data_IF_399246570267
#
_entry.id   IF_399246570267
#
_cell.length_a   1.000
_cell.length_b   1.000
_cell.length_c   1.000
_cell.angle_alpha   90.00
_cell.angle_beta   90.00
_cell.angle_gamma   90.00
#
_symmetry.space_group_name_H-M   'P 1'
#
loop_
_entity.id
_entity.type
_entity.pdbx_description
1 polymer ?
#
# COMPACT_ATOMS: atom_id res chain seq x y z
N UNK A 1 -33.21 -72.34 4.10
CA UNK A 1 -34.08 -71.15 3.63
C UNK A 1 -33.45 -71.06 1.82
N UNK A 2 -34.18 -71.84 1.14
CA UNK A 2 -33.32 -72.53 -0.31
C UNK A 2 -33.59 -71.02 -1.33
N UNK A 3 -32.95 -70.75 -1.63
CA UNK A 3 -32.49 -69.57 -3.13
C UNK A 3 -32.86 -70.00 -4.45
N UNK A 4 -33.58 -69.31 -4.98
CA UNK A 4 -34.57 -70.15 -6.26
C UNK A 4 -33.37 -69.79 -7.48
N UNK A 5 -33.12 -71.21 -8.14
CA UNK A 5 -32.64 -71.19 -9.53
C UNK A 5 -32.72 -70.10 -10.47
N UNK A 6 -32.23 -69.51 -11.39
CA UNK A 6 -32.86 -69.00 -12.44
C UNK A 6 -33.18 -69.59 -14.00
N UNK A 7 -34.08 -69.03 -14.50
CA UNK A 7 -34.58 -70.07 -15.81
C UNK A 7 -33.97 -70.06 -17.11
N UNK A 8 -34.01 -70.67 -18.07
CA UNK A 8 -32.98 -70.62 -19.43
C UNK A 8 -33.67 -69.83 -20.29
N UNK A 9 -32.68 -69.23 -21.20
CA UNK A 9 -32.89 -67.80 -21.92
C UNK A 9 -33.42 -69.04 -23.48
N UNK A 10 -34.22 -68.44 -24.06
CA UNK A 10 -34.45 -69.27 -25.61
C UNK A 10 -33.41 -69.34 -26.60
N UNK A 11 -33.10 -69.86 -27.17
CA UNK A 11 -32.47 -69.96 -28.45
C UNK A 11 -33.11 -69.09 -29.52
N UNK A 12 -32.75 -68.44 -30.56
CA UNK A 12 -33.45 -67.58 -31.59
C UNK A 12 -32.12 -68.47 -32.68
N UNK A 13 -33.26 -69.01 -33.33
CA UNK A 13 -32.70 -69.77 -34.71
C UNK A 13 -32.32 -68.60 -35.94
N UNK A 14 -30.84 -68.88 -36.40
CA UNK A 14 -30.97 -68.21 -37.97
C UNK A 14 -32.08 -68.00 -39.10
N UNK A 15 -32.68 -67.66 -39.53
CA UNK A 15 -32.73 -67.28 -40.82
C UNK A 15 -33.16 -65.97 -41.39
N UNK A 16 -32.31 -65.87 -42.49
CA UNK A 16 -32.14 -64.11 -42.64
C UNK A 16 -33.62 -63.85 -43.50
N UNK A 17 -33.11 -62.73 -43.54
CA UNK A 17 -34.59 -61.42 -44.50
C UNK A 17 -33.06 -60.47 -44.95
N UNK A 18 -33.16 -60.33 -46.30
CA UNK A 18 -32.28 -59.56 -47.28
C UNK A 18 -33.34 -58.41 -47.08
N UNK A 19 -32.19 -57.44 -47.29
CA UNK A 19 -32.76 -56.10 -48.40
C UNK A 19 -33.62 -55.14 -47.77
N UNK A 20 -33.02 -53.97 -47.48
CA UNK A 20 -33.71 -52.50 -47.81
C UNK A 20 -32.66 -51.36 -47.50
N UNK A 21 -32.13 -51.19 -48.20
CA UNK A 21 -30.89 -49.58 -48.23
C UNK A 21 -32.07 -48.75 -48.51
N UNK A 22 -31.83 -47.98 -47.91
CA UNK A 22 -33.19 -47.09 -47.72
C UNK A 22 -31.58 -45.79 -47.27
N UNK A 23 -31.78 -44.69 -47.92
CA UNK A 23 -30.82 -43.90 -47.96
C UNK A 23 -31.06 -42.86 -46.69
N UNK A 24 -31.14 -42.91 -45.26
CA UNK A 24 -31.40 -41.49 -44.28
C UNK A 24 -30.46 -40.94 -44.14
N UNK A 25 -30.58 -39.77 -44.92
CA UNK A 25 -30.68 -38.17 -45.60
C UNK A 25 -30.65 -37.83 -43.74
N UNK A 26 -29.87 -38.01 -42.72
CA UNK A 26 -29.46 -37.05 -41.91
C UNK A 26 -29.37 -35.73 -41.92
N UNK A 27 -30.49 -35.15 -41.83
CA UNK A 27 -31.03 -33.74 -41.75
C UNK A 27 -29.73 -33.26 -40.26
N UNK A 28 -28.65 -32.55 -40.35
CA UNK A 28 -27.35 -31.90 -39.41
C UNK A 28 -28.54 -30.77 -39.30
N UNK A 29 -29.50 -30.72 -38.53
CA UNK A 29 -30.24 -29.70 -37.78
C UNK A 29 -28.81 -28.88 -36.87
N UNK A 30 -27.79 -28.45 -37.69
CA UNK A 30 -26.71 -27.71 -36.60
C UNK A 30 -27.60 -26.59 -35.80
N UNK A 31 -27.96 -27.73 -34.42
CA UNK A 31 -28.39 -26.88 -33.32
C UNK A 31 -27.32 -25.55 -33.25
N UNK A 32 -27.69 -24.57 -33.45
CA UNK A 32 -27.42 -23.24 -33.17
C UNK A 32 -27.62 -22.84 -31.88
N UNK A 33 -27.02 -23.13 -30.83
CA UNK A 33 -26.55 -22.51 -29.80
C UNK A 33 -27.16 -21.15 -29.88
N UNK A 34 -28.44 -20.47 -29.34
CA UNK A 34 -28.72 -20.01 -29.14
C UNK A 34 -27.46 -18.68 -28.05
N UNK A 35 -27.02 -17.34 -29.16
CA UNK A 35 -25.67 -16.60 -28.73
C UNK A 35 -26.03 -16.45 -26.99
N UNK A 36 -25.17 -17.01 -25.95
CA UNK A 36 -25.37 -16.24 -24.58
C UNK A 36 -24.73 -15.27 -25.27
N UNK A 37 -25.92 -14.20 -25.03
CA UNK A 37 -24.67 -12.97 -24.29
C UNK A 37 -24.91 -12.68 -22.78
N UNK A 38 -23.47 -13.16 -22.41
CA UNK A 38 -22.94 -12.93 -20.96
C UNK A 38 -22.79 -11.38 -21.18
N UNK A 39 -24.25 -10.51 -21.00
CA UNK A 39 -23.84 -9.13 -21.16
C UNK A 39 -23.10 -9.28 -18.99
N UNK A 40 -21.64 -8.92 -19.17
CA UNK A 40 -21.04 -8.68 -18.52
C UNK A 40 -21.21 -7.61 -18.20
N UNK A 41 -22.46 -7.13 -17.33
CA UNK A 41 -22.63 -5.33 -17.53
C UNK A 41 -21.63 -5.26 -15.85
N UNK A 42 -20.62 -4.12 -16.60
CA UNK A 42 -19.50 -3.97 -14.96
C UNK A 42 -19.97 -3.27 -14.55
N UNK A 43 -20.18 -3.26 -13.50
CA UNK A 43 -20.65 -2.42 -12.63
C UNK A 43 -19.70 -1.72 -11.65
N UNK A 44 -19.32 -0.38 -11.76
CA UNK A 44 -18.35 0.28 -10.87
C UNK A 44 -18.99 0.79 -9.69
N UNK A 45 -18.33 0.87 -8.85
CA UNK A 45 -18.51 1.18 -7.03
C UNK A 45 -17.88 2.11 -6.65
N UNK A 46 -18.72 3.16 -6.62
CA UNK A 46 -17.98 4.45 -5.78
C UNK A 46 -17.98 4.02 -4.27
N UNK A 47 -17.40 4.63 -3.43
CA UNK A 47 -17.44 4.63 -1.62
C UNK A 47 -17.41 5.64 -1.85
N UNK A 48 -18.15 6.03 -0.59
CA UNK A 48 -18.08 7.31 -0.47
C UNK A 48 -18.74 7.97 0.77
N UNK A 49 -18.00 8.90 1.65
CA UNK A 49 -18.16 9.51 3.16
C UNK A 49 -18.48 10.84 2.97
N UNK A 50 -19.89 10.97 3.58
CA UNK A 50 -20.17 12.71 3.43
C UNK A 50 -20.30 13.14 5.20
N UNK A 51 -19.56 14.24 4.99
CA UNK A 51 -19.34 15.21 6.10
C UNK A 51 -20.15 16.43 5.96
N UNK A 52 -20.51 17.13 6.97
CA UNK A 52 -20.71 18.56 7.34
C UNK A 52 -19.98 19.16 7.38
N UNK A 53 -19.56 20.70 7.53
CA UNK A 53 -18.90 21.77 7.38
C UNK A 53 -18.03 21.68 8.70
N UNK A 54 -18.95 20.83 9.83
CA UNK A 54 -18.15 20.35 11.19
C UNK A 54 -17.21 19.38 11.27
N UNK A 55 -17.18 18.95 10.29
CA UNK A 55 -16.49 17.24 10.05
C UNK A 55 -17.22 16.08 10.26
N UNK A 56 -18.65 16.45 10.69
CA UNK A 56 -19.60 15.18 11.17
C UNK A 56 -20.25 14.31 10.14
N UNK A 57 -20.08 13.40 10.56
CA UNK A 57 -20.69 12.14 9.49
C UNK A 57 -22.12 12.52 9.14
N UNK A 58 -22.27 12.67 7.94
CA UNK A 58 -23.89 12.76 7.36
C UNK A 58 -24.17 11.36 6.85
N UNK A 59 -25.67 10.98 7.50
CA UNK A 59 -25.61 9.08 7.04
C UNK A 59 -26.99 9.49 6.36
N UNK A 60 -27.98 10.10 6.46
CA UNK A 60 -29.00 10.55 5.71
C UNK A 60 -29.49 10.92 4.43
N UNK A 61 -28.27 10.78 4.01
CA UNK A 61 -28.60 11.22 2.25
C UNK A 61 -29.21 10.45 1.33
N UNK A 62 -30.23 11.05 0.54
CA UNK A 62 -30.99 9.98 -0.12
C UNK A 62 -29.89 10.19 -1.55
N UNK A 63 -30.58 8.59 -2.65
CA UNK A 63 -30.06 8.66 -3.88
C UNK A 63 -30.27 9.54 -4.77
N UNK A 64 -31.02 10.34 -4.53
CA UNK A 64 -31.66 11.86 -5.67
C UNK A 64 -30.52 12.82 -5.44
N UNK A 65 -29.75 13.04 -4.12
CA UNK A 65 -29.26 13.71 -3.54
C UNK A 65 -27.68 13.95 -4.45
N UNK A 66 -27.33 12.77 -4.75
CA UNK A 66 -25.91 12.29 -5.65
C UNK A 66 -25.92 12.97 -7.05
N UNK A 67 -24.76 13.43 -7.77
CA UNK A 67 -24.85 13.88 -8.87
C UNK A 67 -23.35 12.66 -8.82
N UNK A 68 -23.57 12.02 -9.81
CA UNK A 68 -22.09 11.07 -10.32
C UNK A 68 -21.96 11.40 -11.72
N UNK A 69 -20.74 12.25 -11.71
CA UNK A 69 -20.07 11.87 -13.18
C UNK A 69 -18.89 11.22 -13.54
N UNK A 70 -18.83 10.71 -14.83
CA UNK A 70 -17.67 9.80 -15.21
C UNK A 70 -17.11 9.98 -16.56
N UNK A 71 -15.60 10.67 -16.26
CA UNK A 71 -14.83 11.53 -17.34
C UNK A 71 -15.53 12.93 -18.03
N UNK A 72 -16.61 13.48 -17.13
CA UNK A 72 -17.44 14.60 -17.20
C UNK A 72 -19.07 14.41 -18.17
N UNK A 73 -19.24 12.99 -17.83
CA UNK A 73 -20.45 12.10 -18.47
C UNK A 73 -21.18 12.33 -17.24
N UNK A 74 -22.60 12.83 -16.97
CA UNK A 74 -23.69 12.49 -16.45
C UNK A 74 -23.99 10.92 -16.09
N UNK A 75 -23.65 10.16 -15.20
CA UNK A 75 -24.34 9.07 -14.80
C UNK A 75 -25.10 8.46 -13.88
N UNK A 76 -26.29 7.56 -14.20
CA UNK A 76 -27.52 6.70 -13.27
C UNK A 76 -26.68 6.09 -12.47
N UNK A 77 -26.92 6.50 -11.13
CA UNK A 77 -26.76 5.65 -10.19
C UNK A 77 -27.74 4.63 -10.11
N UNK A 78 -27.17 3.19 -9.80
CA UNK A 78 -28.36 1.77 -10.67
C UNK A 78 -28.36 1.29 -8.53
N UNK A 79 -27.15 1.20 -8.49
CA UNK A 79 -27.26 0.64 -6.89
C UNK A 79 -27.25 1.90 -5.88
N UNK A 80 -27.39 2.13 -4.76
CA UNK A 80 -27.32 2.83 -3.81
C UNK A 80 -27.68 2.00 -2.27
N UNK A 81 -26.72 1.72 -1.62
CA UNK A 81 -26.36 1.38 -0.10
C UNK A 81 -25.70 1.84 0.76
N UNK A 82 -26.22 2.01 2.24
CA UNK A 82 -25.20 2.52 3.04
C UNK A 82 -24.67 0.95 3.59
N UNK A 83 -23.31 1.09 3.57
CA UNK A 83 -22.29 -0.59 3.58
C UNK A 83 -21.91 -0.48 4.80
N UNK A 84 -23.32 -0.51 5.61
CA UNK A 84 -22.74 -1.33 7.20
C UNK A 84 -22.13 -2.51 7.33
N UNK A 85 -22.49 -3.27 6.13
CA UNK A 85 -22.40 -5.15 6.54
C UNK A 85 -22.04 -5.78 5.81
N UNK A 86 -21.37 -4.86 4.97
CA UNK A 86 -20.32 -5.76 3.65
C UNK A 86 -18.81 -6.15 4.86
N UNK A 87 -18.68 -7.38 4.40
CA UNK A 87 -17.14 -8.07 5.00
C UNK A 87 -16.20 -6.66 5.15
N UNK A 88 -14.91 -6.15 5.82
CA UNK A 88 -14.19 -5.14 5.69
C UNK A 88 -12.74 -6.04 5.89
N UNK A 89 -12.21 -5.72 4.49
CA UNK A 89 -10.38 -6.18 4.75
C UNK A 89 -9.64 -4.99 4.97
N UNK A 90 -9.06 -4.86 6.11
CA UNK A 90 -7.66 -3.68 6.40
C UNK A 90 -6.67 -4.30 6.91
N UNK A 91 -5.57 -3.68 6.04
CA UNK A 91 -4.26 -3.73 6.08
C UNK A 91 -3.96 -2.20 6.45
N UNK A 92 -2.53 -2.46 7.65
CA UNK A 92 -2.26 -1.58 8.60
C UNK A 92 -0.76 -1.99 7.85
N UNK A 93 0.12 -0.91 7.83
CA UNK A 93 1.09 -0.29 6.77
C UNK A 93 1.66 0.34 7.61
N UNK A 94 2.76 0.53 8.62
CA UNK A 94 3.32 0.81 9.68
C UNK A 94 5.18 0.99 9.43
N UNK A 95 5.70 2.10 9.62
CA UNK A 95 6.37 2.73 8.76
C UNK A 95 7.54 2.52 10.28
N UNK A 96 8.34 1.63 9.92
CA UNK A 96 9.17 1.16 11.37
C UNK A 96 11.28 2.08 11.20
N UNK A 97 10.92 2.94 10.51
CA UNK A 97 12.01 3.93 9.76
C UNK A 97 12.73 4.32 11.06
N UNK A 98 14.15 4.72 10.96
CA UNK A 98 14.75 5.53 12.27
C UNK A 98 13.79 6.53 12.56
N UNK A 99 13.07 7.39 11.48
CA UNK A 99 12.54 8.73 12.36
C UNK A 99 11.07 8.52 12.47
N UNK A 100 10.61 7.68 12.79
CA UNK A 100 9.56 6.81 13.92
C UNK A 100 10.15 6.20 14.78
N UNK A 101 11.13 5.96 15.20
CA UNK A 101 11.33 5.63 16.45
C UNK A 101 10.68 5.96 18.01
N UNK A 102 10.72 7.61 17.80
CA UNK A 102 9.87 8.16 19.27
C UNK A 102 8.62 8.03 18.90
N UNK A 103 7.74 7.46 18.22
CA UNK A 103 6.15 7.55 18.27
C UNK A 103 5.68 5.99 17.96
N UNK A 104 7.05 4.43 17.25
CA UNK A 104 5.88 3.13 17.50
C UNK A 104 5.43 2.96 18.57
N UNK A 105 6.02 3.03 19.86
CA UNK A 105 5.38 2.38 20.96
C UNK A 105 3.86 2.57 20.91
N UNK A 106 3.80 4.10 20.91
CA UNK A 106 2.11 4.76 20.48
C UNK A 106 1.31 4.52 19.53
N UNK A 107 2.06 4.27 18.51
CA UNK A 107 1.44 3.17 17.03
C UNK A 107 0.95 1.85 17.10
N UNK A 108 2.08 1.46 17.92
CA UNK A 108 1.67 -0.15 18.19
C UNK A 108 0.59 -0.30 19.30
N UNK A 109 0.45 0.59 20.35
CA UNK A 109 -1.00 0.37 21.32
C UNK A 109 -1.49 0.79 20.84
N UNK A 110 -1.88 2.10 20.13
CA UNK A 110 -3.30 2.75 19.27
C UNK A 110 -3.71 1.76 18.24
N UNK A 111 -2.82 1.04 17.41
CA UNK A 111 -2.96 0.28 16.14
C UNK A 111 -4.04 -1.09 16.93
N UNK A 112 -3.15 -1.54 17.80
CA UNK A 112 -3.57 -2.58 18.40
C UNK A 112 -5.27 -2.48 18.81
N UNK A 113 -5.36 -1.24 19.69
CA UNK A 113 -7.21 -0.91 20.17
C UNK A 113 -8.11 -1.01 18.96
N UNK A 114 -7.58 0.04 17.95
CA UNK A 114 -8.11 0.16 16.82
C UNK A 114 -8.66 -1.14 16.58
N UNK A 115 -7.68 -1.61 16.10
CA UNK A 115 -7.90 -3.24 15.52
C UNK A 115 -8.84 -3.81 16.08
N UNK A 116 -9.02 -4.46 17.62
CA UNK A 116 -9.51 -4.38 18.30
C UNK A 116 -11.25 -4.28 18.46
N UNK A 117 -11.11 -2.61 18.06
CA UNK A 117 -12.85 -2.30 17.63
C UNK A 117 -13.54 -2.11 16.61
N UNK A 118 -12.61 -2.26 15.70
CA UNK A 118 -13.32 -2.18 14.25
C UNK A 118 -13.64 -3.46 13.74
N UNK A 119 -12.80 -4.27 13.99
CA UNK A 119 -12.68 -5.67 13.39
C UNK A 119 -13.97 -6.69 13.96
N UNK A 120 -14.77 -6.85 13.21
CA UNK A 120 -15.76 -8.13 13.40
C UNK A 120 -15.45 -9.38 13.35
N UNK A 121 -15.11 -10.64 14.33
CA UNK A 121 -14.00 -11.50 14.56
C UNK A 121 -14.67 -12.63 12.74
N UNK A 122 -15.82 -12.41 13.03
CA UNK A 122 -16.59 -13.86 12.01
C UNK A 122 -16.51 -12.96 10.33
N UNK A 123 -16.44 -11.93 10.25
CA UNK A 123 -16.73 -11.32 9.53
C UNK A 123 -15.55 -10.43 8.42
N UNK A 124 -14.75 -9.71 9.20
CA UNK A 124 -13.79 -8.62 9.06
C UNK A 124 -12.59 -9.49 8.83
N UNK A 125 -11.29 -9.22 8.14
CA UNK A 125 -9.94 -10.08 8.25
C UNK A 125 -9.44 -8.60 7.99
N UNK A 126 -8.01 -8.63 8.63
CA UNK A 126 -6.97 -7.58 8.62
C UNK A 126 -5.40 -8.42 8.75
N UNK A 127 -4.42 -7.52 8.14
CA UNK A 127 -3.23 -8.18 8.35
C UNK A 127 -1.76 -6.80 8.20
N UNK A 128 -1.11 -7.17 9.26
CA UNK A 128 0.03 -6.24 9.29
C UNK A 128 0.86 -6.51 8.40
N UNK A 129 1.42 -5.29 7.57
CA UNK A 129 2.58 -5.11 7.38
C UNK A 129 3.58 -3.88 7.70
N UNK A 130 5.13 -4.24 7.88
CA UNK A 130 6.23 -2.78 8.41
C UNK A 130 6.76 -3.05 7.17
N UNK A 131 7.75 -1.57 6.99
CA UNK A 131 8.05 -1.07 6.12
C UNK A 131 9.41 -0.08 6.84
N UNK A 132 10.90 -0.08 6.28
CA UNK A 132 12.06 0.70 6.81
C UNK A 132 12.20 0.73 4.99
N UNK A 133 13.48 -0.40 4.84
CA UNK A 133 14.49 0.04 3.64
C UNK A 133 13.70 -1.80 2.47
N UNK A 134 12.60 -2.32 3.64
CA UNK A 134 12.23 -3.69 2.68
C UNK A 134 10.70 -3.94 3.31
N UNK A 135 9.35 -3.95 2.45
CA UNK A 135 8.20 -4.01 3.28
C UNK A 135 8.03 -5.48 3.76
N UNK A 136 7.75 -5.90 4.76
CA UNK A 136 7.68 -7.47 5.33
C UNK A 136 5.89 -7.72 5.39
N UNK A 137 5.77 -8.51 5.36
CA UNK A 137 4.13 -9.00 6.07
C UNK A 137 4.67 -9.50 7.41
N UNK A 138 3.95 -9.10 8.34
CA UNK A 138 4.21 -9.78 9.60
C UNK A 138 3.20 -10.51 9.91
N UNK A 139 2.06 -10.43 9.31
CA UNK A 139 0.92 -11.32 9.49
C UNK A 139 0.23 -10.88 8.54
N UNK A 140 -0.47 -12.07 7.91
CA UNK A 140 -1.31 -12.46 6.51
C UNK A 140 -2.95 -12.47 6.97
N UNK A 141 -4.05 -12.18 5.98
CA UNK A 141 -5.02 -12.23 6.38
C UNK A 141 -5.39 -12.90 7.51
N UNK A 142 -5.99 -12.64 8.94
CA UNK A 142 -6.72 -13.35 9.70
C UNK A 142 -7.59 -12.18 10.32
N UNK A 143 -8.92 -13.03 10.71
CA UNK A 143 -9.83 -12.64 11.99
C UNK A 143 -9.23 -12.43 13.37
N UNK A 144 -8.16 -13.02 13.54
CA UNK A 144 -8.09 -13.41 14.93
C UNK A 144 -7.15 -11.94 15.35
N UNK A 145 -7.77 -11.33 16.60
CA UNK A 145 -7.35 -10.45 17.33
C UNK A 145 -5.82 -10.86 18.09
N UNK A 146 -5.41 -11.92 18.04
CA UNK A 146 -4.43 -12.69 19.19
C UNK A 146 -3.40 -12.29 18.36
N UNK A 147 -3.65 -13.10 16.83
CA UNK A 147 -2.06 -12.72 15.66
C UNK A 147 -1.80 -11.03 15.44
N UNK A 148 -3.11 -10.48 15.67
CA UNK A 148 -2.66 -9.19 15.28
C UNK A 148 -1.95 -8.18 16.00
N UNK A 149 -2.22 -8.51 17.36
CA UNK A 149 -1.76 -8.33 18.65
C UNK A 149 -0.28 -8.94 18.74
N UNK A 150 0.07 -10.16 18.25
CA UNK A 150 0.87 -10.60 18.05
C UNK A 150 2.35 -10.15 17.27
N UNK A 151 1.73 -9.57 16.30
CA UNK A 151 2.28 -9.37 14.90
C UNK A 151 3.20 -7.65 15.58
N UNK A 152 2.07 -7.00 15.89
CA UNK A 152 2.03 -5.85 16.51
C UNK A 152 3.35 -5.90 17.74
N UNK A 153 3.32 -6.79 17.89
CA UNK A 153 4.45 -6.45 19.50
C UNK A 153 5.80 -7.06 18.78
N UNK A 154 5.58 -7.31 17.46
CA UNK A 154 6.94 -7.48 16.72
C UNK A 154 7.53 -6.75 15.98
N UNK A 155 6.82 -5.39 16.21
CA UNK A 155 6.97 -3.92 15.18
C UNK A 155 8.98 -3.44 16.20
N UNK A 156 9.68 -4.11 15.98
CA UNK A 156 11.20 -3.58 15.86
C UNK A 156 11.80 -2.71 14.83
N UNK A 157 12.48 -1.47 15.53
CA UNK A 157 13.01 -0.76 15.12
C UNK A 157 14.36 -1.72 14.36
N UNK A 158 15.27 -0.94 13.74
CA UNK A 158 16.33 -1.86 12.85
C UNK A 158 17.50 -1.45 13.42
N UNK A 159 17.73 -3.03 14.25
CA UNK A 159 19.21 -2.81 15.06
C UNK A 159 20.12 -2.35 14.04
N UNK A 160 20.39 -1.38 14.44
CA UNK A 160 21.90 -0.51 14.12
C UNK A 160 22.63 -1.72 14.57
N UNK A 161 23.44 -2.71 13.37
CA UNK A 161 24.62 -3.00 13.34
C UNK A 161 26.04 -2.39 14.39
N UNK A 162 25.72 -2.64 15.41
CA UNK A 162 26.82 -1.95 16.27
C UNK A 162 28.07 -3.08 15.71
N UNK A 163 29.15 -1.62 15.25
CA UNK A 163 30.15 -2.35 14.83
C UNK A 163 30.57 -3.05 15.86
N UNK A 164 30.87 -4.33 16.30
CA UNK A 164 31.40 -5.28 17.54
C UNK A 164 32.83 -4.43 17.44
N UNK A 165 32.46 -3.64 18.27
CA UNK A 165 34.09 -3.42 18.65
C UNK A 165 34.99 -4.48 19.65
N UNK A 166 35.48 -5.49 18.88
CA UNK A 166 36.27 -6.50 19.19
C UNK A 166 37.02 -6.19 20.21
N UNK A 167 36.73 -5.97 21.29
CA UNK A 167 37.35 -5.97 22.23
C UNK A 167 38.31 -7.29 22.66
N UNK A 168 38.94 -7.28 21.67
CA UNK A 168 40.50 -8.04 21.77
C UNK A 168 40.85 -7.62 23.47
N UNK A 169 40.51 -8.36 24.42
CA UNK A 169 41.03 -8.29 25.35
C UNK A 169 42.58 -8.58 25.81
N UNK A 170 43.00 -7.25 26.01
CA UNK A 170 44.38 -7.29 26.66
C UNK A 170 44.88 -7.82 27.48
N UNK A 171 45.01 -9.07 28.18
CA UNK A 171 45.05 -9.20 28.76
C UNK A 171 47.09 -9.39 28.94
N UNK A 172 47.72 -9.31 29.96
CA UNK A 172 49.16 -9.35 30.08
C UNK A 172 49.69 -7.96 30.44
N UNK A 173 50.02 -7.91 31.59
CA UNK A 173 50.92 -7.39 32.20
C UNK A 173 52.18 -7.46 31.90
N UNK A 174 53.19 -7.18 32.03
CA UNK A 174 54.50 -6.85 32.56
C UNK A 174 55.03 -5.44 32.86
N UNK A 175 55.31 -5.02 34.09
CA UNK A 175 56.48 -3.86 34.24
C UNK A 175 57.82 -4.43 34.07
N UNK A 176 58.33 -3.78 33.86
CA UNK A 176 60.27 -3.70 34.29
C UNK A 176 60.85 -3.07 33.22
N UNK A 177 61.14 -1.52 34.08
CA UNK A 177 62.59 -0.93 33.46
C UNK A 177 63.50 -0.54 32.76
N UNK A 178 63.55 0.76 32.63
CA UNK A 178 64.98 1.10 32.89
C UNK A 178 65.55 1.94 31.43
N UNK A 179 65.94 3.36 32.40
CA UNK A 179 67.38 3.88 30.99
C UNK A 179 67.55 4.40 30.08
N UNK A 180 67.27 5.78 29.61
CA UNK A 180 68.49 6.84 29.85
C UNK A 180 69.57 6.70 28.96
N UNK A 181 69.73 8.02 28.39
CA UNK A 181 70.51 8.71 27.89
C UNK A 181 69.73 9.56 26.42
N UNK A 182 70.43 10.98 26.33
CA UNK A 182 69.99 11.37 25.50
C UNK A 182 71.63 12.09 24.94
N UNK A 183 71.50 12.05 22.78
CA UNK A 183 72.41 12.74 22.25
C UNK A 183 72.03 12.68 20.93
N UNK A 184 71.88 13.38 20.22
CA UNK A 184 72.59 14.83 19.92
C UNK A 184 72.87 14.64 18.38
N UNK A 185 72.56 15.99 17.47
CA UNK A 185 73.23 16.33 16.85
C UNK A 185 73.52 16.23 15.39
N UNK A 186 72.61 17.14 14.53
CA UNK A 186 73.47 17.56 13.33
C UNK A 186 72.30 17.18 12.00
N UNK A 187 71.89 18.06 11.20
CA UNK A 187 72.08 19.41 10.51
C UNK A 187 72.90 18.75 9.14
N UNK A 188 71.86 18.97 8.40
CA UNK A 188 72.57 19.65 7.40
C UNK A 188 72.04 19.79 6.03
N UNK A 189 71.62 20.44 4.77
CA UNK A 189 70.75 20.70 3.75
C UNK A 189 71.77 20.69 2.36
N UNK A 190 70.62 20.37 1.56
CA UNK A 190 71.15 20.34 0.24
C UNK A 190 70.29 19.50 -1.00
N UNK A 191 69.61 20.17 -1.95
CA UNK A 191 70.03 19.94 -2.99
C UNK A 191 69.07 19.21 -3.88
N UNK A 192 68.45 19.77 -4.63
CA UNK A 192 68.38 19.60 -6.30
C UNK A 192 67.52 18.37 -6.96
N UNK A 193 67.11 18.86 -7.95
CA UNK A 193 67.17 18.15 -9.22
C UNK A 193 65.72 17.16 -9.67
N UNK A 194 64.39 17.89 -9.93
CA UNK A 194 64.43 17.91 -12.02
C UNK A 194 64.13 16.58 -12.14
N UNK A 195 62.47 16.31 -12.72
CA UNK A 195 62.43 15.90 -13.89
C UNK A 195 61.01 14.62 -13.70
N UNK A 196 60.30 15.20 -14.74
CA UNK A 196 59.78 13.65 -15.23
C UNK A 196 58.26 13.50 -14.95
N UNK A 197 57.37 13.96 -15.43
CA UNK A 197 56.15 13.66 -15.47
C UNK A 197 55.89 12.95 -15.92
N UNK A 198 54.77 12.07 -15.92
CA UNK A 198 53.99 11.17 -16.17
C UNK A 198 52.42 11.09 -16.01
N UNK A 199 51.42 11.63 -17.02
CA UNK A 199 50.45 11.59 -16.71
C UNK A 199 49.44 10.25 -16.26
N UNK A 200 49.58 9.98 -15.32
CA UNK A 200 49.19 8.35 -14.31
C UNK A 200 47.35 8.52 -14.44
N UNK A 201 46.56 8.05 -15.04
CA UNK A 201 45.26 8.24 -15.44
C UNK A 201 44.34 7.79 -13.62
N UNK A 202 43.90 8.25 -12.87
CA UNK A 202 42.97 8.57 -12.07
C UNK A 202 41.97 8.53 -12.09
N UNK A 203 41.37 7.02 -12.66
CA UNK A 203 40.14 6.27 -12.22
C UNK A 203 39.75 7.26 -11.39
N UNK A 204 39.03 7.88 -11.48
CA UNK A 204 37.90 8.73 -10.30
C UNK A 204 37.01 7.67 -10.45
N UNK A 205 37.01 7.16 -9.15
CA UNK A 205 36.17 6.08 -8.10
C UNK A 205 35.03 6.99 -7.93
N UNK A 206 34.25 7.69 -8.43
CA UNK A 206 33.40 8.10 -8.32
C UNK A 206 32.21 7.05 -7.48
N UNK A 207 32.71 8.20 -6.12
CA UNK A 207 32.12 7.50 -4.75
C UNK A 207 30.39 7.20 -5.10
N UNK A 208 29.77 6.06 -5.50
CA UNK A 208 28.17 5.53 -4.65
C UNK A 208 28.45 5.72 -3.42
N UNK A 209 27.64 7.23 -3.23
CA UNK A 209 27.33 7.48 -1.89
C UNK A 209 26.33 6.43 -1.74
N UNK A 210 27.07 5.29 -0.67
CA UNK A 210 26.16 4.84 -0.18
C UNK A 210 24.37 5.70 0.67
N UNK A 211 23.48 5.63 -0.69
CA UNK A 211 22.50 6.13 0.18
C UNK A 211 22.10 5.17 1.09
N UNK A 212 22.35 5.22 2.57
CA UNK A 212 21.51 3.81 3.50
C UNK A 212 20.78 3.80 3.09
N UNK A 213 20.32 2.63 3.60
CA UNK A 213 18.96 2.24 3.59
C UNK A 213 17.57 3.16 3.40
N UNK A 214 17.02 3.28 2.62
CA UNK A 214 15.81 4.09 2.54
C UNK A 214 13.99 3.53 2.45
N UNK A 215 13.66 4.58 3.41
CA UNK A 215 11.95 3.66 3.44
C UNK A 215 11.47 3.50 1.95
N UNK A 216 11.00 2.33 1.87
CA UNK A 216 10.02 1.84 0.67
C UNK A 216 8.33 1.67 0.89
N UNK A 217 7.91 3.28 1.38
CA UNK A 217 6.40 3.23 1.30
C UNK A 217 5.65 3.10 0.07
N UNK A 218 6.13 3.00 -1.23
CA UNK A 218 5.20 3.34 -2.30
C UNK A 218 4.90 1.88 -2.54
N UNK A 219 6.33 0.52 -2.45
CA UNK A 219 6.83 -0.53 -2.29
C UNK A 219 5.91 -1.64 -1.59
N UNK A 220 5.54 -1.02 -0.45
CA UNK A 220 4.44 -1.52 0.67
C UNK A 220 3.04 -1.08 0.11
N UNK A 221 2.76 0.23 -0.31
CA UNK A 221 1.22 0.14 -0.91
C UNK A 221 1.10 -0.56 -2.16
N UNK A 222 2.14 -0.80 -2.86
CA UNK A 222 1.99 -1.87 -4.30
C UNK A 222 1.47 -3.11 -3.68
N UNK A 223 2.54 -3.49 -2.38
CA UNK A 223 2.63 -5.17 -2.22
C UNK A 223 1.56 -5.42 -1.43
N UNK A 224 0.33 -4.52 -0.55
CA UNK A 224 -0.80 -4.39 0.41
C UNK A 224 -1.86 -4.82 -1.09
N UNK A 225 -1.17 -3.56 -2.25
CA UNK A 225 -2.97 -3.33 -2.74
C UNK A 225 -2.77 -4.87 -3.91
N UNK A 226 -1.81 -5.36 -4.75
CA UNK A 226 -1.83 -6.21 -5.74
C UNK A 226 -1.83 -7.29 -4.96
N UNK A 227 -1.10 -8.08 -3.91
CA UNK A 227 -0.93 -9.12 -3.67
C UNK A 227 -1.68 -9.59 -2.31
N UNK A 228 -2.23 -8.83 -1.29
CA UNK A 228 -3.25 -9.17 -0.78
C UNK A 228 -5.01 -8.57 -1.13
N UNK A 229 -5.10 -7.23 -0.81
CA UNK A 229 -6.43 -6.50 -1.00
C UNK A 229 -6.70 -6.75 -2.71
N UNK A 230 -6.26 -6.86 -4.15
CA UNK A 230 -7.03 -7.19 -5.19
C UNK A 230 -7.78 -8.46 -5.00
N UNK A 231 -7.17 -9.69 -3.94
CA UNK A 231 -7.90 -10.57 -4.20
C UNK A 231 -9.32 -10.75 -3.09
N UNK A 232 -9.62 -10.03 -2.31
CA UNK A 232 -10.64 -9.71 -1.37
C UNK A 232 -11.93 -9.03 -1.78
N UNK A 233 -12.53 -9.42 -1.24
CA UNK A 233 -14.11 -8.79 -1.54
C UNK A 233 -14.66 -8.05 -0.98
N UNK A 234 -15.60 -6.87 -0.77
CA UNK A 234 -16.16 -6.13 -0.11
C UNK A 234 -15.63 -5.11 0.00
N UNK A 235 -15.51 -4.21 1.48
CA UNK A 235 -14.66 -2.62 1.60
C UNK A 235 -13.40 -3.26 2.17
N UNK A 236 -12.37 -2.66 1.56
CA UNK A 236 -10.91 -2.85 1.51
C UNK A 236 -10.54 -0.83 1.67
N UNK A 237 -9.78 -1.37 2.71
CA UNK A 237 -8.94 -0.32 3.26
C UNK A 237 -7.71 -0.43 3.83
N UNK A 238 -6.57 0.65 3.72
CA UNK A 238 -5.09 0.50 4.27
C UNK A 238 -4.94 1.77 5.26
N UNK A 239 -4.92 1.45 6.09
CA UNK A 239 -3.71 2.52 6.93
C UNK A 239 -2.77 2.67 7.09
N UNK A 240 -2.13 3.69 6.56
CA UNK A 240 -0.15 3.80 6.16
C UNK A 240 -0.33 4.69 7.47
N UNK A 241 0.55 4.71 8.51
CA UNK A 241 1.52 5.50 9.49
C UNK A 241 2.83 5.39 9.16
N UNK A 242 3.11 6.71 8.58
CA UNK A 242 4.31 6.82 8.12
C UNK A 242 4.73 8.97 8.74
N UNK A 243 5.98 9.45 8.60
CA UNK A 243 5.95 10.87 8.04
C UNK A 243 6.39 10.96 6.92
N UNK A 244 5.59 10.01 5.58
CA UNK A 244 5.32 10.51 4.63
C UNK A 244 6.41 10.57 2.89
N UNK A 245 7.43 9.81 3.89
CA UNK A 245 9.23 10.18 3.42
C UNK A 245 9.49 8.48 2.73
N UNK A 246 9.59 9.29 0.87
CA UNK A 246 9.59 7.89 0.24
C UNK A 246 11.44 7.96 -0.32
N UNK A 247 12.48 7.20 -0.54
CA UNK A 247 13.46 7.45 -0.69
C UNK A 247 14.51 6.00 -0.90
N UNK A 248 13.62 4.81 -0.94
CA UNK A 248 14.06 3.46 -1.36
C UNK A 248 13.19 2.41 -2.31
N UNK A 249 12.08 2.94 -2.57
CA UNK A 249 11.32 2.64 -3.55
C UNK A 249 11.65 1.99 -4.49
N UNK A 250 11.41 0.74 -5.58
CA UNK A 250 11.78 0.82 -7.05
C UNK A 250 10.82 1.28 -7.47
N UNK A 251 9.52 1.21 -6.94
CA UNK A 251 8.24 2.32 -7.76
C UNK A 251 7.46 3.37 -7.51
N UNK A 252 6.98 3.95 -8.52
CA UNK A 252 6.40 5.49 -8.44
C UNK A 252 5.16 5.72 -7.27
N UNK A 253 5.20 6.45 -6.99
CA UNK A 253 3.91 7.29 -6.34
C UNK A 253 2.90 6.82 -6.93
N UNK A 254 2.76 7.34 -8.28
CA UNK A 254 1.34 7.01 -9.34
C UNK A 254 1.24 5.36 -9.48
N UNK A 255 2.74 4.54 -9.42
CA UNK A 255 2.37 3.08 -9.40
C UNK A 255 1.25 2.77 -7.89
N UNK A 256 1.87 3.23 -6.66
CA UNK A 256 1.11 2.79 -5.83
C UNK A 256 0.25 2.93 -5.19
N UNK A 257 -0.89 4.37 -6.21
CA UNK A 257 -2.09 5.09 -6.07
C UNK A 257 -2.63 4.10 -7.24
N UNK A 258 -2.22 3.79 -8.47
CA UNK A 258 -2.62 2.90 -9.59
C UNK A 258 -3.14 1.61 -8.69
N UNK A 259 -1.92 0.78 -8.01
CA UNK A 259 -2.62 -0.28 -7.65
C UNK A 259 -3.79 -0.65 -6.66
N UNK A 260 -4.01 0.76 -5.61
CA UNK A 260 -5.22 0.74 -4.77
C UNK A 260 -5.96 0.66 -5.38
N UNK A 261 -6.11 1.59 -6.51
CA UNK A 261 -7.38 2.08 -7.36
C UNK A 261 -8.11 0.61 -8.09
N UNK A 262 -6.66 -0.30 -8.17
CA UNK A 262 -7.29 -1.37 -9.33
C UNK A 262 -7.95 -2.19 -8.43
N UNK A 263 -7.25 -2.14 -7.35
CA UNK A 263 -7.47 -3.26 -5.73
C UNK A 263 -9.32 -2.68 -5.23
N UNK A 264 -9.62 -1.44 -5.44
CA UNK A 264 -10.83 -0.99 -4.86
C UNK A 264 -10.53 -0.60 -3.66
N UNK A 265 -9.14 0.06 -2.72
CA UNK A 265 -8.43 0.21 -1.83
C UNK A 265 -8.74 1.09 -1.43
N UNK A 266 -8.98 2.36 -0.67
CA UNK A 266 -9.13 3.15 0.50
C UNK A 266 -7.87 3.20 0.75
N UNK A 267 -7.01 4.22 1.25
CA UNK A 267 -5.89 4.60 1.54
C UNK A 267 -6.12 5.96 2.59
N UNK A 268 -6.30 5.36 4.23
CA UNK A 268 -6.03 6.26 4.95
C UNK A 268 -4.71 6.49 5.14
N UNK A 269 -4.20 7.39 5.30
CA UNK A 269 -3.01 8.08 5.26
C UNK A 269 -2.51 9.18 6.86
N UNK A 270 -2.32 8.14 7.74
CA UNK A 270 -1.61 9.00 9.23
C UNK A 270 -0.05 9.40 9.28
N UNK A 271 -0.02 11.05 9.27
CA UNK A 271 0.61 11.44 9.06
C UNK A 271 1.67 11.73 10.75
N UNK A 272 2.90 10.55 11.32
CA UNK A 272 3.65 11.23 12.52
C UNK A 272 4.58 12.33 11.95
N UNK A 273 4.33 13.43 12.23
CA UNK A 273 5.71 14.43 12.47
C UNK A 273 6.44 14.89 13.62
N UNK A 274 7.59 15.11 13.72
CA UNK A 274 8.34 15.21 14.64
C UNK A 274 8.07 16.52 14.49
N UNK A 275 6.97 17.04 15.83
CA UNK A 275 7.12 18.29 15.55
C UNK A 275 8.47 19.34 16.21
N UNK A 276 8.74 19.04 16.62
CA UNK A 276 10.01 19.30 17.61
C UNK A 276 11.33 19.25 16.70
N UNK A 277 11.25 19.04 15.46
CA UNK A 277 12.57 18.85 14.20
C UNK A 277 12.39 19.80 13.66
N UNK A 278 11.41 20.45 13.09
CA UNK A 278 10.90 21.71 12.35
C UNK A 278 12.07 23.11 13.06
N UNK A 279 11.77 23.59 13.84
CA UNK A 279 12.27 24.42 14.83
C UNK A 279 13.42 24.50 15.17
N UNK A 280 14.33 23.67 14.70
CA UNK A 280 15.74 23.57 15.17
C UNK A 280 16.50 24.27 13.60
N UNK A 281 16.47 23.89 12.54
CA UNK A 281 17.02 24.26 11.15
C UNK A 281 16.45 26.09 11.10
N UNK A 282 15.96 26.57 11.56
CA UNK A 282 15.75 28.19 11.58
C UNK A 282 16.48 29.12 12.66
N UNK A 283 17.22 28.68 13.33
CA UNK A 283 17.48 29.74 14.95
C UNK A 283 19.28 29.73 15.00
N UNK A 284 19.64 28.91 13.60
CA UNK A 284 21.12 29.02 14.23
C UNK A 284 22.29 29.24 13.44
N UNK A 285 21.16 29.93 11.96
CA UNK A 285 22.18 30.71 10.50
C UNK A 285 22.62 32.19 11.14
N UNK A 286 23.13 32.54 12.11
CA UNK A 286 23.41 34.19 12.17
C UNK A 286 24.79 34.13 12.84
N UNK A 287 26.13 33.75 11.96
CA UNK A 287 27.37 34.64 11.97
C UNK A 287 28.22 33.54 11.55
N UNK A 288 28.49 34.13 10.32
CA UNK A 288 30.37 34.07 9.59
C UNK A 288 30.89 33.22 9.43
N UNK A 289 30.48 33.27 7.71
CA UNK A 289 31.74 33.54 6.56
C UNK A 289 31.42 33.54 5.48
N UNK A 290 31.70 34.37 4.09
CA UNK A 290 32.02 34.75 3.20
C UNK A 290 32.41 33.21 2.54
N UNK A 291 32.14 33.56 1.53
CA UNK A 291 32.95 32.70 0.65
C UNK A 291 32.87 31.57 0.13
N UNK A 292 31.91 30.96 -1.05
CA UNK A 292 31.99 29.54 -1.56
C UNK A 292 30.47 29.31 -2.34
N UNK A 293 30.77 29.88 -4.02
CA UNK A 293 29.44 29.39 -4.46
C UNK A 293 29.54 28.25 -5.05
N UNK A 294 29.01 27.37 -4.45
CA UNK A 294 28.36 26.14 -4.43
C UNK A 294 27.42 25.79 -4.97
N UNK A 295 27.05 25.60 -6.46
CA UNK A 295 25.62 25.42 -6.83
C UNK A 295 25.22 23.84 -6.51
N UNK A 296 25.07 23.63 -5.30
CA UNK A 296 24.85 22.63 -4.92
C UNK A 296 22.90 22.15 -5.79
N UNK A 297 22.74 21.49 -6.62
CA UNK A 297 21.30 21.18 -6.56
C UNK A 297 20.78 20.62 -5.60
N UNK A 298 20.02 21.63 -4.54
CA UNK A 298 19.16 20.95 -3.45
C UNK A 298 18.16 19.98 -4.61
N UNK A 299 18.17 18.50 -4.28
CA UNK A 299 17.53 17.66 -5.08
C UNK A 299 15.69 17.68 -3.98
N UNK A 300 14.60 18.23 -4.24
CA UNK A 300 13.74 18.77 -3.76
C UNK A 300 13.32 17.21 -2.98
N UNK A 301 13.23 16.82 -1.66
CA UNK A 301 13.11 15.64 -1.05
C UNK A 301 11.07 16.12 -1.53
N UNK A 302 10.79 15.19 -1.46
CA UNK A 302 9.25 14.78 -1.40
C UNK A 302 8.66 15.18 -0.38
N UNK A 303 8.02 16.88 -0.69
CA UNK A 303 7.09 16.58 1.02
C UNK A 303 6.05 15.67 1.63
N UNK A 304 6.40 14.69 2.35
CA UNK A 304 6.20 13.61 2.94
C UNK A 304 4.64 13.73 2.91
N UNK A 305 4.18 14.75 3.25
CA UNK A 305 2.51 15.45 4.11
C UNK A 305 1.89 15.47 2.92
N UNK A 306 2.23 16.08 1.50
CA UNK A 306 1.71 16.17 -0.22
C UNK A 306 1.52 14.81 -0.99
N UNK A 307 2.56 14.10 -0.15
CA UNK A 307 2.49 12.45 -0.91
C UNK A 307 1.36 11.67 -0.46
N UNK A 308 1.10 11.76 1.30
CA UNK A 308 0.07 11.04 2.13
C UNK A 308 -1.30 11.73 1.58
N UNK A 309 -1.09 12.90 1.32
CA UNK A 309 -2.84 14.43 0.98
C UNK A 309 -3.06 13.19 -0.03
N UNK A 310 -1.89 13.39 -0.91
CA UNK A 310 -2.35 12.87 -2.47
C UNK A 310 -3.03 11.47 -2.61
N UNK A 311 -2.12 10.40 -1.83
CA UNK A 311 -2.53 8.81 -1.62
C UNK A 311 -3.73 9.41 -1.08
N UNK A 312 -4.47 9.28 -0.01
CA UNK A 312 -5.82 9.77 0.61
C UNK A 312 -6.47 10.19 -0.38
N UNK A 313 -6.23 11.55 -0.98
CA UNK A 313 -7.30 11.84 -1.48
C UNK A 313 -7.92 11.02 -3.11
N UNK A 314 -6.54 10.93 -3.97
CA UNK A 314 -6.86 10.21 -5.33
C UNK A 314 -7.40 8.39 -4.82
N UNK A 315 -7.08 8.01 -3.95
CA UNK A 315 -8.09 6.52 -3.55
C UNK A 315 -9.12 6.59 -2.62
N UNK A 316 -9.48 8.09 -2.41
CA UNK A 316 -10.53 8.06 -2.00
C UNK A 316 -10.61 8.06 -0.43
N UNK A 317 -9.87 7.75 0.52
CA UNK A 317 -9.27 7.06 1.72
C UNK A 317 -9.52 9.14 2.52
N UNK A 318 -8.78 9.18 3.84
CA UNK A 318 -8.94 10.27 4.74
C UNK A 318 -7.27 10.66 4.52
N UNK A 319 -6.70 11.92 4.66
CA UNK A 319 -5.69 12.35 5.51
C UNK A 319 -5.68 12.47 6.51
N UNK A 320 -4.88 12.32 7.59
CA UNK A 320 -4.88 12.46 9.02
C UNK A 320 -3.26 12.75 9.72
N UNK A 321 -3.76 13.81 10.56
CA UNK A 321 -2.12 14.31 11.01
C UNK A 321 -2.24 14.25 12.47
N UNK A 322 -1.19 14.08 13.36
CA UNK A 322 -1.17 13.41 15.07
C UNK A 322 -0.87 14.66 15.18
N UNK A 323 -1.26 15.15 16.28
CA UNK A 323 -0.86 16.59 17.33
C UNK A 323 -0.93 16.51 18.52
N UNK A 324 -0.81 17.31 19.27
CA UNK A 324 -1.28 17.30 21.44
C UNK A 324 -2.58 17.51 21.32
N UNK A 325 -3.27 18.06 19.71
CA UNK A 325 -4.74 18.49 20.07
C UNK A 325 -5.56 17.61 19.32
N UNK A 326 -5.21 16.45 18.45
CA UNK A 326 -5.54 15.48 17.88
C UNK A 326 -4.50 14.19 17.93
N UNK A 327 -4.74 13.80 19.23
CA UNK A 327 -4.06 12.14 18.90
C UNK A 327 -4.25 11.00 17.89
N UNK A 328 -3.77 10.16 18.15
CA UNK A 328 -3.80 9.08 16.94
C UNK A 328 -5.14 8.23 17.32
N UNK A 329 -5.57 7.93 18.99
CA UNK A 329 -7.00 7.45 19.36
C UNK A 329 -8.33 8.31 18.77
N UNK A 330 -8.11 9.27 18.82
CA UNK A 330 -9.34 10.03 18.03
C UNK A 330 -9.02 10.29 16.63
N UNK A 331 -7.98 9.63 15.81
CA UNK A 331 -8.16 9.87 14.64
C UNK A 331 -8.73 8.30 14.26
N UNK A 332 -8.31 7.37 14.66
CA UNK A 332 -8.52 5.98 14.90
C UNK A 332 -10.14 5.79 14.73
N UNK A 333 -10.93 6.29 15.82
CA UNK A 333 -12.20 6.56 16.25
C UNK A 333 -12.89 6.94 14.76
N UNK A 334 -12.08 8.09 15.01
CA UNK A 334 -12.75 9.46 13.58
C UNK A 334 -12.94 7.71 11.97
N UNK A 335 -12.11 7.59 11.70
CA UNK A 335 -11.97 6.23 10.74
C UNK A 335 -12.66 4.93 10.93
N UNK A 336 -12.90 4.70 12.33
CA UNK A 336 -13.70 3.38 12.39
C UNK A 336 -15.30 4.22 11.95
N UNK A 337 -15.14 4.95 12.13
CA UNK A 337 -16.88 6.47 12.04
C UNK A 337 -17.00 6.25 10.20
N UNK A 338 -16.22 6.61 9.90
CA UNK A 338 -15.75 6.65 8.26
C UNK A 338 -16.36 5.50 7.98
N UNK A 339 -15.56 4.49 8.13
CA UNK A 339 -15.62 2.92 7.53
C UNK A 339 -16.95 2.22 7.94
N UNK A 340 -17.87 2.67 8.83
CA UNK A 340 -19.14 2.36 9.25
C UNK A 340 -20.92 3.03 8.32
N UNK A 341 -19.91 4.04 8.25
CA UNK A 341 -21.18 5.24 7.64
C UNK A 341 -20.90 5.48 5.98
N UNK A 342 -20.17 4.60 5.00
CA UNK A 342 -20.18 4.70 3.64
C UNK A 342 -20.85 4.68 3.38
N UNK A 343 -21.49 5.27 1.91
CA UNK A 343 -22.36 5.22 1.32
C UNK A 343 -21.45 4.68 -0.02
N UNK A 344 -22.39 3.47 -0.77
CA UNK A 344 -21.88 3.11 -2.01
C UNK A 344 -22.84 3.11 -2.67
N UNK A 345 -22.16 3.63 -4.41
CA UNK A 345 -22.99 4.25 -5.23
C UNK A 345 -22.55 3.17 -6.73
N UNK A 346 -23.57 2.58 -7.18
CA UNK A 346 -23.24 1.45 -8.31
C UNK A 346 -23.49 2.20 -9.71
N UNK A 347 -23.01 2.62 -10.65
CA UNK A 347 -23.32 2.41 -11.91
C UNK A 347 -22.49 1.57 -12.65
N UNK A 348 -23.06 1.76 -13.83
CA UNK A 348 -22.83 1.05 -15.18
C UNK A 348 -22.09 2.33 -16.19
N UNK A 349 -21.06 2.47 -16.46
CA UNK A 349 -20.79 3.41 -17.24
C UNK A 349 -21.40 3.74 -18.93
N UNK A 350 -21.79 4.68 -19.11
CA UNK A 350 -22.26 5.20 -20.27
C UNK A 350 -21.93 6.09 -21.13
N UNK A 351 -21.43 6.22 -22.15
CA UNK A 351 -21.06 5.11 -23.20
C UNK A 351 -20.58 4.19 -22.33
N UNK A 352 -20.79 2.66 -22.82
CA UNK A 352 -19.68 1.71 -22.12
C UNK A 352 -18.10 1.91 -22.44
N UNK A 353 -16.96 2.53 -21.73
CA UNK A 353 -15.65 2.96 -22.35
C UNK A 353 -15.17 1.73 -22.42
N UNK A 354 -14.79 1.46 -23.45
CA UNK A 354 -14.24 0.33 -24.01
C UNK A 354 -12.18 0.51 -23.65
N UNK A 355 -11.72 1.43 -22.94
CA UNK A 355 -10.64 1.78 -22.90
C UNK A 355 -10.26 1.56 -21.24
N UNK A 356 -9.03 1.00 -21.12
CA UNK A 356 -8.36 0.29 -20.48
C UNK A 356 -7.77 1.94 -19.38
N UNK A 357 -8.04 2.63 -19.77
CA UNK A 357 -7.24 3.88 -18.93
C UNK A 357 -7.76 4.51 -17.39
N UNK A 358 -7.36 5.44 -17.05
CA UNK A 358 -8.00 5.81 -16.04
C UNK A 358 -8.82 6.46 -16.43
N UNK A 359 -10.69 6.63 -15.61
CA UNK A 359 -11.53 7.28 -15.33
C UNK A 359 -11.84 7.92 -14.37
N UNK A 360 -11.83 9.06 -14.86
CA UNK A 360 -11.90 10.85 -13.55
C UNK A 360 -13.41 10.50 -13.03
N UNK A 361 -13.68 9.88 -11.41
CA UNK A 361 -15.25 10.01 -11.37
C UNK A 361 -15.24 11.35 -10.61
N UNK A 362 -16.32 12.29 -10.65
CA UNK A 362 -16.80 13.22 -10.29
C UNK A 362 -17.92 12.82 -9.30
N UNK A 363 -17.97 13.22 -8.07
CA UNK A 363 -19.23 13.04 -6.99
C UNK A 363 -19.75 14.46 -6.53
N UNK A 364 -21.06 14.66 -6.58
CA UNK A 364 -21.34 16.19 -5.82
C UNK A 364 -22.44 15.81 -5.71
N UNK A 365 -23.11 16.64 -4.13
CA UNK A 365 -24.43 16.10 -3.47
C UNK A 365 -25.24 18.17 -4.09
N UNK A 366 -26.41 17.75 -3.47
CA UNK A 366 -27.16 18.98 -3.94
C UNK A 366 -26.97 19.27 -2.05
N UNK A 367 -26.89 18.62 -1.49
CA UNK A 367 -27.32 19.06 -0.10
C UNK A 367 -26.14 20.15 0.49
N UNK A 368 -26.43 20.93 0.79
CA UNK A 368 -25.61 22.57 0.77
C UNK A 368 -24.58 22.39 1.92
N UNK A 369 -23.28 22.42 2.49
CA UNK A 369 -22.83 22.25 3.07
C UNK A 369 -21.91 20.88 4.05
N UNK A 370 -22.63 20.24 2.75
CA UNK A 370 -22.01 18.57 2.87
C UNK A 370 -20.84 18.73 1.81
N UNK A 371 -19.84 17.99 2.04
CA UNK A 371 -18.85 17.37 1.47
C UNK A 371 -18.53 16.06 1.24
N UNK A 372 -18.45 15.41 0.08
CA UNK A 372 -18.40 14.43 -0.18
C UNK A 372 -17.14 13.85 -0.44
N UNK A 373 -16.31 12.68 0.07
CA UNK A 373 -14.94 12.06 0.01
C UNK A 373 -15.35 10.92 -0.74
N UNK A 374 -14.78 10.67 -2.45
CA UNK A 374 -14.71 9.67 -2.77
C UNK A 374 -13.63 8.99 -3.63
N UNK A 375 -13.16 8.33 -4.31
CA UNK A 375 -11.99 8.15 -4.98
C UNK A 375 -11.74 9.01 -6.22
N UNK A 376 -10.86 9.54 -6.75
CA UNK A 376 -10.68 10.70 -8.16
C UNK A 376 -11.13 10.40 -9.34
N UNK A 377 -10.93 8.88 -9.67
CA UNK A 377 -11.45 7.84 -10.45
C UNK A 377 -10.74 5.99 -10.28
N UNK A 378 -10.97 5.85 -11.24
CA UNK A 378 -10.55 4.25 -11.59
C UNK A 378 -10.11 3.42 -12.86
N UNK A 379 -9.62 2.36 -12.34
CA UNK A 379 -9.05 1.44 -14.03
C UNK A 379 -9.84 0.48 -14.16
N UNK A 380 -11.20 0.18 -15.18
CA UNK A 380 -11.42 -0.74 -15.89
C UNK A 380 -10.50 -2.07 -15.45
N UNK A 381 -11.13 -3.29 -15.02
CA UNK A 381 -10.60 -4.33 -15.15
C UNK A 381 -10.29 -4.63 -16.40
N UNK A 382 -8.80 -5.33 -16.22
CA UNK A 382 -8.08 -6.15 -17.69
C UNK A 382 -9.18 -7.26 -18.39
N UNK A 383 -9.66 -6.99 -19.25
CA UNK A 383 -10.01 -7.91 -20.04
C UNK A 383 -8.78 -9.11 -20.69
N UNK A 384 -7.93 -9.61 -19.96
CA UNK A 384 -7.79 -10.78 -20.04
C UNK A 384 -8.42 -11.68 -21.45
N UNK A 385 -8.12 -11.36 -22.57
CA UNK A 385 -8.71 -12.15 -23.67
C UNK A 385 -8.05 -13.75 -23.42
N UNK A 386 -8.84 -14.89 -23.20
CA UNK A 386 -8.53 -16.22 -22.83
C UNK A 386 -8.20 -16.71 -24.16
#
# INVERSE_FOLDING_TARGET
>A
MRLPTPAPLPRIGRRGFLLALAPLTRLLRAQQSPPTFSSDVKVVNVLATARDKKGQIVTDLKQEEFHLADDGQPQTIRYFAREIDLPLTLGLLVDTSMSQRRVLGQERTASYRFLDQVLRENKDLAFVIHFDHEAELLQDLTSSRQQLEDALAQLELPQQDQPQLNRRGSGGGNPGGGGGYPGGGGGYPGGGGGGGGYPGGGGGRGGRGSRGPGTVLYDSVLLASDDLMRKQHGRKALILLTDGVDNGSKVTLDRGIEAAQRADTLVYSILFADEEGSGFSQGLGGMGRRGGMGRGGGYDRPDGKKVLERLARETGGGFFQVSKKRPIDDIYKQIQEELRSQYNLGYTPEPASANAYFHKIALTTTRKEVVLQAREGYYPPQTHDK
#
